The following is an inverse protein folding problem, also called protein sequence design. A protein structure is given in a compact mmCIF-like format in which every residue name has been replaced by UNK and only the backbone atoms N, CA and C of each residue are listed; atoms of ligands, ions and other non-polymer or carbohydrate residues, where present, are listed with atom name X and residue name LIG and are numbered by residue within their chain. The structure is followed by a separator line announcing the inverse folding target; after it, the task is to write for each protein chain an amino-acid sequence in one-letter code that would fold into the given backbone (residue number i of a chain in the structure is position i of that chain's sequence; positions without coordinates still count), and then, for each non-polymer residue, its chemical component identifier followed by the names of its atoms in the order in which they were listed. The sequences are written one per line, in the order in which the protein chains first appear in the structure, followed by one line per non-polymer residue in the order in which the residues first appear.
data_IF_589689697879
#
_entry.id   IF_589689697879
#
_cell.length_a   1.000
_cell.length_b   1.000
_cell.length_c   1.000
_cell.angle_alpha   90.00
_cell.angle_beta   90.00
_cell.angle_gamma   90.00
#
_symmetry.space_group_name_H-M   'P 1'
#
loop_
_entity.id
_entity.type
_entity.pdbx_description
1 polymer ?
#
# COMPACT_ATOMS: atom_id res chain seq x y z
N UNK A 1 4.84 -3.33 -7.78
CA UNK A 1 3.22 -2.38 -6.77
C UNK A 1 3.27 -1.04 -7.52
N UNK A 2 1.78 -0.77 -7.88
CA UNK A 2 2.17 1.00 -8.27
C UNK A 2 0.66 0.98 -7.86
N UNK A 3 0.82 2.01 -7.09
CA UNK A 3 -0.05 2.74 -6.29
C UNK A 3 -0.17 4.25 -7.24
N UNK A 4 -0.67 4.48 -7.94
CA UNK A 4 -1.20 5.47 -8.65
C UNK A 4 -2.15 6.75 -7.92
N UNK A 5 -1.94 8.12 -7.58
CA UNK A 5 -2.26 9.15 -7.24
C UNK A 5 -2.54 10.25 -8.05
N UNK A 6 -3.49 10.16 -9.03
CA UNK A 6 -3.55 11.11 -9.89
C UNK A 6 -4.52 12.30 -9.35
N UNK A 7 -4.07 12.88 -8.49
CA UNK A 7 -4.71 14.31 -7.74
C UNK A 7 -5.36 14.97 -8.83
N UNK A 8 -4.92 15.60 -9.44
CA UNK A 8 -5.13 16.54 -10.72
C UNK A 8 -6.32 15.93 -11.35
N UNK A 9 -6.19 14.51 -12.05
CA UNK A 9 -7.13 13.96 -12.84
C UNK A 9 -8.86 13.57 -11.90
N UNK A 10 -8.69 13.29 -10.81
CA UNK A 10 -9.53 12.86 -9.65
C UNK A 10 -10.31 14.38 -9.65
N UNK A 11 -9.67 15.28 -9.55
CA UNK A 11 -10.01 16.77 -9.67
C UNK A 11 -11.28 17.08 -10.53
N UNK A 12 -10.70 16.33 -11.62
CA UNK A 12 -11.72 17.24 -12.65
C UNK A 12 -12.70 15.79 -13.60
N UNK A 13 -12.45 14.27 -12.84
CA UNK A 13 -13.21 13.27 -13.48
C UNK A 13 -13.75 12.81 -12.00
N UNK A 14 -14.72 12.29 -12.15
CA UNK A 14 -15.58 10.84 -10.93
C UNK A 14 -13.97 10.18 -10.43
N UNK A 15 -13.46 10.08 -9.84
CA UNK A 15 -12.51 9.35 -8.95
C UNK A 15 -13.29 7.91 -8.86
N UNK A 16 -12.62 6.98 -9.53
CA UNK A 16 -12.79 5.43 -9.31
C UNK A 16 -12.15 4.63 -8.67
N UNK A 17 -12.43 4.51 -7.29
CA UNK A 17 -11.32 3.46 -6.05
C UNK A 17 -11.22 2.24 -6.91
N UNK A 18 -10.32 2.02 -7.12
CA UNK A 18 -9.99 0.25 -7.55
C UNK A 18 -8.78 -0.10 -7.10
N UNK A 19 -8.84 -1.74 -7.30
CA UNK A 19 -7.93 -2.92 -7.04
C UNK A 19 -7.92 -3.72 -7.99
N UNK A 20 -6.76 -3.83 -8.91
CA UNK A 20 -6.79 -5.07 -9.59
C UNK A 20 -5.32 -5.92 -9.36
N UNK A 21 -5.69 -7.05 -9.54
CA UNK A 21 -5.09 -7.96 -9.09
C UNK A 21 -4.63 -8.73 -10.22
N UNK A 22 -3.59 -9.15 -10.36
CA UNK A 22 -2.93 -9.86 -11.81
C UNK A 22 -1.40 -10.99 -10.99
N UNK A 23 -2.44 -12.47 -11.28
CA UNK A 23 -1.95 -13.76 -10.79
C UNK A 23 -1.01 -13.75 -11.53
N UNK A 24 0.33 -13.82 -11.12
CA UNK A 24 1.68 -14.10 -11.90
C UNK A 24 1.87 -15.68 -11.45
N UNK A 25 3.03 -16.51 -12.22
CA UNK A 25 3.57 -17.54 -11.67
C UNK A 25 4.36 -17.32 -10.37
N UNK A 26 5.25 -16.50 -9.97
CA UNK A 26 5.65 -15.79 -8.92
C UNK A 26 4.92 -15.09 -7.34
N UNK A 27 3.92 -15.04 -8.10
CA UNK A 27 3.55 -13.96 -7.24
C UNK A 27 2.01 -13.20 -7.99
N UNK A 28 1.72 -11.63 -7.36
CA UNK A 28 0.63 -11.14 -7.73
C UNK A 28 1.36 -9.41 -7.67
N UNK A 29 1.14 -9.63 -8.91
CA UNK A 29 0.85 -7.61 -9.61
C UNK A 29 -0.32 -6.86 -8.95
N UNK A 30 0.15 -6.02 -8.84
CA UNK A 30 -1.46 -5.49 -8.50
C UNK A 30 -1.15 -3.85 -8.58
N UNK A 31 -2.39 -3.19 -8.93
CA UNK A 31 -2.53 -1.91 -9.41
C UNK A 31 -4.10 -1.28 -9.25
N UNK A 32 -4.08 0.00 -8.12
CA UNK A 32 -5.15 0.30 -8.17
C UNK A 32 -4.98 1.72 -8.29
N UNK A 33 -6.00 2.57 -7.52
CA UNK A 33 -6.40 4.31 -6.83
C UNK A 33 -7.01 4.46 -5.84
N UNK A 34 -6.29 5.13 -4.72
CA UNK A 34 -7.32 5.33 -3.67
C UNK A 34 -7.97 7.05 -4.16
N UNK A 35 -8.51 7.20 -3.41
CA UNK A 35 -8.66 8.63 -3.06
C UNK A 35 -7.60 9.82 -2.33
N UNK A 36 -7.91 10.67 -3.14
CA UNK A 36 -7.11 12.00 -2.60
C UNK A 36 -7.13 12.54 -0.97
N UNK A 37 -8.39 11.94 -0.63
CA UNK A 37 -8.68 12.31 0.94
C UNK A 37 -7.87 11.08 1.62
N UNK A 38 -8.08 9.61 1.18
CA UNK A 38 -7.23 8.70 2.03
C UNK A 38 -5.89 8.59 1.77
N UNK A 39 -5.37 9.31 0.88
CA UNK A 39 -3.38 9.18 0.47
C UNK A 39 -2.62 9.44 1.56
N UNK A 40 -3.07 10.60 1.84
CA UNK A 40 -2.08 11.18 3.12
C UNK A 40 -1.89 10.25 4.24
N UNK A 41 -2.61 9.43 4.60
CA UNK A 41 -2.73 8.47 5.77
C UNK A 41 -2.61 7.45 5.44
N UNK A 42 -2.49 6.57 4.38
CA UNK A 42 -2.27 5.84 3.72
C UNK A 42 -0.74 5.64 3.55
N UNK A 43 0.26 7.25 2.86
CA UNK A 43 1.10 7.01 2.70
C UNK A 43 1.90 7.50 3.81
N UNK A 44 1.51 7.99 4.72
CA UNK A 44 2.20 8.16 6.09
C UNK A 44 2.75 6.62 6.68
N UNK A 45 1.38 5.70 6.61
CA UNK A 45 1.96 4.28 7.58
C UNK A 45 2.58 3.17 6.54
N UNK A 46 2.35 3.79 5.32
CA UNK A 46 3.56 3.21 4.59
C UNK A 46 5.05 3.41 4.99
N UNK A 47 5.20 4.61 4.47
CA UNK A 47 6.67 5.40 5.02
C UNK A 47 7.08 5.18 5.94
N UNK A 48 6.11 5.08 7.32
CA UNK A 48 6.47 4.64 8.42
C UNK A 48 6.88 3.13 8.55
N UNK A 49 6.57 2.47 7.33
CA UNK A 49 6.73 0.62 8.13
C UNK A 49 7.47 0.80 7.21
N UNK A 50 8.09 1.80 6.12
CA UNK A 50 9.11 1.28 5.27
C UNK A 50 10.61 1.80 5.63
N UNK A 51 10.75 2.41 6.93
CA UNK A 51 11.59 2.97 7.33
C UNK A 51 12.70 2.33 7.27
N UNK A 52 14.29 2.80 7.08
CA UNK A 52 15.18 1.97 7.49
C UNK A 52 16.17 1.98 8.53
N UNK A 53 16.25 0.89 9.08
CA UNK A 53 16.97 1.12 10.20
C UNK A 53 18.64 0.89 9.62
N UNK A 54 19.08 1.06 11.09
CA UNK A 54 20.88 0.51 10.54
C UNK A 54 21.16 -0.98 9.75
N UNK A 55 21.97 -0.45 8.33
CA UNK A 55 22.31 -2.20 8.31
C UNK A 55 21.46 -2.32 7.23
N UNK A 56 20.36 -1.80 7.09
CA UNK A 56 19.34 -2.10 5.97
C UNK A 56 19.82 -1.50 4.67
N UNK A 57 19.59 -2.67 3.77
CA UNK A 57 20.60 -2.81 2.19
C UNK A 57 19.25 -2.72 1.40
N UNK A 58 17.85 -2.99 1.61
CA UNK A 58 17.01 -3.11 0.18
C UNK A 58 16.92 -1.42 0.10
N UNK A 59 16.55 -1.60 -0.92
CA UNK A 59 15.96 -0.33 -1.60
C UNK A 59 14.37 0.62 -1.31
N UNK A 60 14.36 1.62 -1.56
CA UNK A 60 13.39 1.72 -1.18
C UNK A 60 11.90 1.44 -1.65
N UNK A 61 11.88 0.55 -2.79
CA UNK A 61 10.79 -0.18 -3.61
C UNK A 61 10.72 -1.28 -2.83
N UNK A 62 11.91 -1.93 -2.37
CA UNK A 62 11.62 -3.10 -1.71
C UNK A 62 11.41 -3.06 -0.43
N UNK A 63 11.68 -1.93 0.35
CA UNK A 63 10.93 -1.99 1.70
C UNK A 63 9.49 -1.69 1.75
N UNK A 64 9.16 -0.78 0.49
CA UNK A 64 7.50 -0.57 0.40
C UNK A 64 6.77 -1.50 0.07
N UNK A 65 7.55 -2.57 -0.57
CA UNK A 65 6.66 -3.62 -0.45
C UNK A 65 6.63 -4.54 0.45
N UNK A 66 7.90 -4.59 1.59
CA UNK A 66 7.49 -5.22 2.56
C UNK A 66 6.67 -4.81 3.87
N UNK A 67 6.75 -3.20 3.69
CA UNK A 67 5.94 -2.12 4.46
C UNK A 67 4.72 -2.89 4.20
N UNK A 68 3.74 -3.18 2.80
CA UNK A 68 2.61 -3.38 2.12
C UNK A 68 2.24 -4.70 3.04
N UNK A 69 3.32 -5.96 3.10
CA UNK A 69 3.11 -6.82 3.53
C UNK A 69 2.90 -6.68 5.15
N UNK A 70 3.89 -6.11 5.67
CA UNK A 70 3.73 -6.07 7.21
C UNK A 70 2.30 -5.39 7.38
N UNK A 71 1.66 -4.33 6.71
CA UNK A 71 0.63 -3.61 7.25
C UNK A 71 -0.64 -5.14 7.15
N UNK A 72 -0.40 -5.75 6.04
CA UNK A 72 -1.48 -7.23 5.86
C UNK A 72 -1.59 -7.63 7.46
N UNK A 73 -0.39 -7.67 7.79
CA UNK A 73 -0.10 -8.82 9.26
C UNK A 73 -1.09 -8.54 9.97
N UNK A 74 -0.42 -7.13 10.35
CA UNK A 74 -0.87 -6.35 11.81
C UNK A 74 -1.96 -5.97 11.21
N UNK A 75 -2.83 -5.46 10.71
CA UNK A 75 -4.61 -5.93 10.27
C UNK A 75 -4.95 -7.11 10.65
N UNK A 76 -4.79 -8.63 9.93
CA UNK A 76 -5.25 -9.12 10.58
C UNK A 76 -4.64 -9.87 12.23
N UNK A 77 -3.75 -9.53 12.32
CA UNK A 77 -3.95 -9.79 14.23
C UNK A 77 -4.46 -8.92 14.83
N UNK A 78 -4.54 -7.73 14.42
CA UNK A 78 -5.91 -6.68 14.51
C UNK A 78 -7.15 -7.59 14.71
N UNK A 79 -8.05 -7.97 13.75
CA UNK A 79 -8.78 -8.74 13.24
C UNK A 79 -9.27 -10.00 14.30
N UNK A 80 -8.11 -10.84 14.29
CA UNK A 80 -7.88 -11.83 15.53
C UNK A 80 -7.90 -12.09 16.64
N UNK A 81 -7.80 -11.14 17.19
CA UNK A 81 -7.53 -10.08 18.46
C UNK A 81 -9.17 -9.66 18.76
N UNK A 82 -9.74 -8.65 17.46
CA UNK A 82 -10.94 -8.42 17.98
C UNK A 82 -12.05 -9.83 18.06
N UNK A 83 -11.66 -10.63 17.15
CA UNK A 83 -12.99 -11.52 17.11
C UNK A 83 -13.33 -12.56 18.44
N UNK A 84 -12.23 -12.30 19.63
CA UNK A 84 -12.36 -12.86 20.82
C UNK A 84 -13.26 -12.71 21.55
#
# INVERSE_FOLDING_TARGET
MRIGVVAAEAALATFARHLDLDDLEDGVDFQGAIGPAEWPVFSLVIDTLAEAGPGDRRSLDERRADALNDLARICMAAKNRGAA
#
